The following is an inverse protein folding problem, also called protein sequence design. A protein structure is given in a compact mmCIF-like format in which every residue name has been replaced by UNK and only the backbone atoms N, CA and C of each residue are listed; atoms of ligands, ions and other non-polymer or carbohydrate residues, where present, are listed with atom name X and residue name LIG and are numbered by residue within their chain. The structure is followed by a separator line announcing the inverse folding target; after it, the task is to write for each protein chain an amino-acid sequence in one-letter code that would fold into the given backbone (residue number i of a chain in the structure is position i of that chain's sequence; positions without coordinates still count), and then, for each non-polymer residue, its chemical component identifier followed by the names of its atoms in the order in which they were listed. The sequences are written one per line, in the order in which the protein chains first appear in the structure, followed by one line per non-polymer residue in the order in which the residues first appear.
data_IF_821217299724
#
_entry.id   IF_821217299724
#
_cell.length_a   1.000
_cell.length_b   1.000
_cell.length_c   1.000
_cell.angle_alpha   90.00
_cell.angle_beta   90.00
_cell.angle_gamma   90.00
#
_symmetry.space_group_name_H-M   'P 1'
#
loop_
_entity.id
_entity.type
_entity.pdbx_description
1 polymer ?
#
# COMPACT_ATOMS: atom_id res chain seq x y z
N UNK A 1 50.24 -32.73 -3.95
CA UNK A 1 49.30 -33.16 -5.48
C UNK A 1 48.66 -32.61 -5.51
N UNK A 2 47.82 -31.66 -5.95
CA UNK A 2 46.91 -30.56 -5.74
C UNK A 2 45.28 -31.43 -6.14
N UNK A 3 44.36 -31.65 -5.47
CA UNK A 3 43.17 -32.01 -5.43
C UNK A 3 42.16 -30.73 -5.10
N UNK A 4 41.96 -29.86 -6.28
CA UNK A 4 41.27 -28.63 -6.80
C UNK A 4 39.62 -28.86 -5.92
N UNK A 5 39.46 -27.96 -4.81
CA UNK A 5 38.04 -28.02 -4.03
C UNK A 5 37.12 -27.07 -5.51
N UNK A 6 36.44 -27.70 -5.88
CA UNK A 6 35.56 -26.44 -6.62
C UNK A 6 34.59 -26.15 -5.73
N UNK A 7 35.16 -24.84 -5.10
CA UNK A 7 33.25 -24.19 -3.95
C UNK A 7 32.79 -24.09 -4.45
N UNK A 8 31.48 -24.92 -4.24
CA UNK A 8 30.02 -24.38 -4.85
C UNK A 8 29.97 -22.65 -4.00
N UNK A 9 30.32 -21.97 -4.97
CA UNK A 9 29.64 -20.78 -4.84
C UNK A 9 28.00 -21.08 -4.69
N UNK A 10 27.01 -20.96 -3.68
CA UNK A 10 25.85 -21.24 -3.57
C UNK A 10 25.60 -19.50 -4.19
N UNK A 11 24.61 -19.55 -5.14
CA UNK A 11 24.38 -18.11 -5.84
C UNK A 11 23.88 -17.28 -4.24
N UNK A 12 23.81 -16.28 -4.74
CA UNK A 12 22.86 -15.32 -3.61
C UNK A 12 21.35 -16.04 -3.95
N UNK A 13 20.87 -16.14 -2.41
CA UNK A 13 19.55 -16.17 -2.58
C UNK A 13 18.68 -15.12 -3.76
N UNK A 14 18.45 -14.75 -5.04
CA UNK A 14 17.86 -13.68 -5.51
C UNK A 14 16.15 -14.27 -5.17
N UNK A 15 15.78 -13.76 -3.86
CA UNK A 15 14.43 -13.77 -3.85
C UNK A 15 14.39 -12.87 -4.81
N UNK A 16 13.81 -13.02 -5.88
CA UNK A 16 14.06 -12.12 -6.87
C UNK A 16 12.74 -11.04 -6.84
N UNK A 17 12.66 -9.64 -6.78
CA UNK A 17 11.99 -9.04 -6.51
C UNK A 17 11.58 -9.33 -8.12
N UNK A 18 9.51 -9.27 -7.79
CA UNK A 18 8.73 -9.80 -8.88
C UNK A 18 7.61 -8.75 -8.34
N UNK A 19 6.65 -9.12 -9.89
CA UNK A 19 5.33 -8.37 -9.41
C UNK A 19 4.43 -9.03 -8.83
N UNK A 20 3.35 -8.29 -7.91
CA UNK A 20 2.83 -8.91 -7.40
C UNK A 20 1.63 -10.20 -7.81
N UNK A 21 1.54 -11.47 -7.08
CA UNK A 21 0.67 -12.14 -7.74
C UNK A 21 -0.76 -11.56 -8.00
N UNK A 22 -1.61 -11.38 -8.91
CA UNK A 22 -3.19 -11.57 -9.34
C UNK A 22 -4.11 -12.07 -8.20
N UNK A 23 -4.34 -11.79 -7.26
CA UNK A 23 -5.06 -12.60 -5.99
C UNK A 23 -6.67 -12.01 -5.72
N UNK A 24 -7.49 -12.87 -5.40
CA UNK A 24 -8.83 -12.02 -4.61
C UNK A 24 -8.56 -11.10 -3.86
N UNK A 25 -7.89 -11.49 -3.11
CA UNK A 25 -7.74 -10.54 -1.71
C UNK A 25 -6.85 -9.43 -1.87
N UNK A 26 -6.18 -8.88 -2.92
CA UNK A 26 -5.63 -8.06 -3.91
C UNK A 26 -6.75 -7.01 -4.35
N UNK A 27 -7.76 -7.51 -4.78
CA UNK A 27 -9.29 -6.87 -4.91
C UNK A 27 -9.64 -6.30 -4.05
N UNK A 28 -10.45 -5.41 -4.20
CA UNK A 28 -11.14 -4.79 -2.91
C UNK A 28 -12.42 -3.76 -3.52
N UNK A 29 -13.52 -3.94 -2.59
CA UNK A 29 -14.68 -3.28 -2.80
C UNK A 29 -14.53 -2.35 -1.67
N UNK A 30 -14.19 -1.42 -1.32
CA UNK A 30 -14.34 -0.25 -0.35
C UNK A 30 -15.34 0.03 0.41
N UNK A 31 -15.32 -0.38 1.87
CA UNK A 31 -16.88 -0.25 2.04
C UNK A 31 -16.28 0.40 3.41
N UNK A 32 -17.69 1.16 3.86
CA UNK A 32 -17.70 1.77 5.61
C UNK A 32 -17.44 0.19 6.36
N UNK A 33 -16.77 0.83 7.73
CA UNK A 33 -16.50 -0.82 8.74
C UNK A 33 -17.65 -1.21 8.73
N UNK A 34 -18.94 -0.66 9.16
CA UNK A 34 -19.83 -1.51 9.64
C UNK A 34 -20.84 -2.22 8.16
N UNK A 35 -20.18 -1.73 6.99
CA UNK A 35 -21.40 -2.14 5.63
C UNK A 35 -21.93 -1.27 5.47
N UNK A 36 -22.74 -0.47 6.40
CA UNK A 36 -23.54 0.26 6.06
C UNK A 36 -23.17 1.66 5.39
N UNK A 37 -23.93 1.56 4.07
CA UNK A 37 -23.15 2.61 2.51
C UNK A 37 -24.71 4.16 2.50
N UNK A 38 -24.79 5.29 2.60
CA UNK A 38 -25.41 6.12 2.49
C UNK A 38 -26.66 5.63 1.41
N UNK A 39 -27.41 5.97 1.43
CA UNK A 39 -28.69 5.63 0.21
C UNK A 39 -28.57 6.24 -0.58
N UNK A 40 -27.69 7.98 -0.43
CA UNK A 40 -27.74 8.40 -1.40
C UNK A 40 -26.23 8.66 -2.17
N UNK A 41 -25.33 7.68 -1.66
CA UNK A 41 -24.15 6.88 -2.11
C UNK A 41 -23.63 7.56 -3.92
N UNK A 42 -23.21 8.75 -4.24
CA UNK A 42 -23.14 9.24 -6.07
C UNK A 42 -22.67 7.64 -6.23
N UNK A 43 -21.60 6.93 -5.85
CA UNK A 43 -21.07 5.85 -6.42
C UNK A 43 -20.60 5.21 -5.83
N UNK A 44 -20.30 3.88 -5.97
CA UNK A 44 -20.00 2.66 -5.67
C UNK A 44 -18.54 2.29 -6.26
N UNK A 45 -17.38 1.57 -6.10
CA UNK A 45 -16.43 1.32 -6.52
C UNK A 45 -16.01 -0.19 -6.05
N UNK A 46 -15.15 -0.65 -7.14
CA UNK A 46 -14.78 -1.95 -7.33
C UNK A 46 -12.84 -1.70 -7.64
N UNK A 47 -12.03 -1.79 -6.95
CA UNK A 47 -10.80 -1.61 -7.12
C UNK A 47 -9.59 -2.53 -7.39
N UNK A 48 -9.37 -2.82 -8.53
CA UNK A 48 -8.64 -3.60 -8.64
C UNK A 48 -6.85 -4.33 -8.27
N UNK A 49 -6.58 -5.07 -8.01
CA UNK A 49 -4.95 -5.62 -7.93
C UNK A 49 -4.09 -4.47 -8.78
N UNK A 50 -2.92 -4.25 -8.59
CA UNK A 50 -2.02 -3.96 -9.15
C UNK A 50 -1.77 -4.47 -10.45
N UNK A 51 -1.21 -3.52 -11.61
CA UNK A 51 -1.83 -3.71 -13.30
C UNK A 51 -2.83 -4.40 -13.67
N UNK A 52 -3.65 -4.58 -12.97
CA UNK A 52 -5.27 -5.49 -13.51
C UNK A 52 -6.39 -4.07 -13.58
N UNK A 53 -7.31 -4.66 -14.37
CA UNK A 53 -8.68 -3.62 -14.46
C UNK A 53 -9.82 -4.22 -14.03
N UNK A 54 -11.23 -3.65 -13.68
CA UNK A 54 -11.92 -3.94 -13.51
C UNK A 54 -12.63 -4.42 -15.16
N UNK A 55 -13.56 -5.07 -15.60
CA UNK A 55 -14.16 -5.04 -16.82
C UNK A 55 -15.45 -4.48 -16.49
N UNK A 56 -15.56 -2.84 -16.93
CA UNK A 56 -16.56 -2.40 -16.90
C UNK A 56 -17.84 -2.95 -17.33
N UNK A 57 -18.12 -4.24 -18.07
CA UNK A 57 -19.57 -4.71 -18.10
C UNK A 57 -19.65 -5.94 -17.55
N UNK A 58 -18.63 -5.90 -16.32
CA UNK A 58 -18.71 -6.69 -15.57
C UNK A 58 -19.75 -6.35 -14.15
N UNK A 59 -19.60 -5.12 -13.58
CA UNK A 59 -20.17 -4.51 -12.74
C UNK A 59 -21.14 -4.86 -13.01
N UNK A 60 -22.18 -5.25 -11.55
CA UNK A 60 -23.68 -5.65 -11.33
C UNK A 60 -23.71 -4.79 -9.69
N UNK A 61 -24.85 -4.29 -10.01
CA UNK A 61 -25.27 -4.16 -8.03
C UNK A 61 -26.62 -4.78 -7.81
N UNK A 62 -26.72 -5.64 -6.98
CA UNK A 62 -27.82 -6.59 -7.24
C UNK A 62 -28.77 -6.27 -5.74
N UNK A 63 -30.12 -6.61 -5.35
CA UNK A 63 -30.77 -6.51 -4.44
C UNK A 63 -30.72 -7.94 -3.69
N UNK A 64 -30.89 -8.36 -3.01
CA UNK A 64 -30.95 -9.34 -2.12
C UNK A 64 -31.63 -10.52 -2.36
N UNK A 65 -32.50 -10.10 -3.18
CA UNK A 65 -33.39 -10.93 -4.12
C UNK A 65 -33.17 -11.55 -5.70
N UNK A 66 -31.77 -10.95 -5.90
CA UNK A 66 -30.73 -11.06 -6.96
C UNK A 66 -31.26 -9.96 -8.47
N UNK A 67 -32.10 -9.21 -7.68
CA UNK A 67 -32.82 -8.07 -8.86
C UNK A 67 -31.35 -7.29 -9.02
N UNK A 68 -31.10 -7.22 -10.24
CA UNK A 68 -30.18 -6.20 -11.14
C UNK A 68 -30.86 -4.10 -10.85
N UNK A 69 -29.51 -3.75 -9.78
CA UNK A 69 -29.98 -2.07 -9.69
C UNK A 69 -29.97 -1.37 -11.09
N UNK A 70 -30.61 -0.25 -11.41
CA UNK A 70 -30.08 0.30 -12.71
C UNK A 70 -28.95 1.45 -12.29
N UNK A 71 -27.66 1.55 -12.73
CA UNK A 71 -26.70 1.94 -12.61
C UNK A 71 -25.70 2.75 -13.92
N UNK A 72 -25.33 3.81 -13.90
CA UNK A 72 -24.44 4.20 -15.24
C UNK A 72 -22.89 3.74 -14.45
N UNK A 73 -22.10 2.79 -15.70
CA UNK A 73 -21.06 1.61 -15.54
C UNK A 73 -20.01 2.82 -16.32
N UNK A 74 -18.78 3.00 -15.65
CA UNK A 74 -18.07 4.45 -15.60
C UNK A 74 -16.54 3.39 -15.45
N UNK A 75 -15.05 3.56 -16.43
CA UNK A 75 -14.16 3.28 -16.27
C UNK A 75 -13.56 4.20 -15.26
N UNK A 76 -13.38 4.13 -14.13
CA UNK A 76 -12.90 5.00 -13.01
C UNK A 76 -11.11 5.02 -13.23
N UNK A 77 -10.19 5.86 -12.20
CA UNK A 77 -8.91 6.03 -12.51
C UNK A 77 -8.39 5.17 -11.41
N UNK A 78 -7.21 4.96 -11.86
CA UNK A 78 -6.42 3.50 -11.62
C UNK A 78 -7.08 2.11 -12.05
N UNK A 79 -7.60 2.21 -13.01
CA UNK A 79 -8.33 1.58 -14.14
C UNK A 79 -9.76 0.31 -12.77
N UNK A 80 -10.00 1.30 -11.76
CA UNK A 80 -11.05 1.15 -10.98
C UNK A 80 -12.28 1.15 -12.30
N UNK A 81 -13.64 0.39 -11.51
CA UNK A 81 -15.04 0.02 -11.80
C UNK A 81 -15.26 0.86 -10.95
N UNK A 82 -16.59 1.90 -11.62
CA UNK A 82 -17.39 2.66 -10.98
C UNK A 82 -18.77 2.88 -11.73
N UNK A 83 -19.43 2.49 -10.13
CA UNK A 83 -20.98 2.40 -10.75
C UNK A 83 -22.05 3.49 -9.95
N UNK A 84 -22.82 3.97 -10.45
CA UNK A 84 -23.17 5.55 -9.99
C UNK A 84 -24.44 4.80 -10.47
N UNK A 85 -25.64 4.53 -9.00
CA UNK A 85 -26.79 4.42 -9.03
C UNK A 85 -27.89 5.42 -9.77
N UNK A 86 -28.88 4.90 -10.71
CA UNK A 86 -29.69 6.01 -11.14
C UNK A 86 -30.64 6.57 -10.35
N UNK A 87 -31.00 6.05 -9.31
CA UNK A 87 -31.85 6.63 -8.16
C UNK A 87 -31.10 6.31 -6.92
N UNK A 88 -30.86 7.04 -5.69
CA UNK A 88 -30.96 6.73 -4.18
C UNK A 88 -31.20 4.95 -4.24
N UNK A 89 -30.47 4.14 -3.35
CA UNK A 89 -30.88 2.92 -3.00
C UNK A 89 -31.67 2.95 -2.12
N UNK A 90 -32.43 2.52 -1.66
CA UNK A 90 -33.66 1.68 -0.72
C UNK A 90 -32.96 1.71 0.69
N UNK A 91 -32.78 2.90 2.14
CA UNK A 91 -32.37 2.57 3.01
C UNK A 91 -33.11 1.40 3.55
N UNK A 92 -32.17 0.61 4.29
CA UNK A 92 -32.58 -0.76 5.20
C UNK A 92 -32.32 -1.87 4.19
N UNK A 93 -32.52 -1.64 2.88
CA UNK A 93 -32.25 -2.84 2.15
C UNK A 93 -31.11 -3.70 1.81
N UNK A 94 -30.19 -4.79 1.89
CA UNK A 94 -29.27 -5.26 1.44
C UNK A 94 -28.80 -5.31 -0.21
N UNK A 95 -27.60 -5.17 -0.36
CA UNK A 95 -27.32 -4.83 -1.92
C UNK A 95 -25.79 -5.91 -1.83
N UNK A 96 -25.58 -6.35 -3.22
CA UNK A 96 -24.81 -7.31 -3.57
C UNK A 96 -23.71 -6.15 -4.67
N UNK A 97 -22.56 -6.08 -4.39
CA UNK A 97 -21.97 -5.24 -5.19
C UNK A 97 -20.82 -6.31 -6.29
N UNK A 98 -20.79 -6.19 -7.22
CA UNK A 98 -19.64 -7.08 -7.90
C UNK A 98 -18.88 -7.02 -9.35
N UNK A 99 -17.26 -7.08 -9.78
CA UNK A 99 -16.51 -6.80 -10.57
C UNK A 99 -15.99 -7.46 -11.08
N UNK A 100 -15.78 -8.72 -12.21
CA UNK A 100 -14.82 -9.41 -13.08
C UNK A 100 -13.30 -8.85 -12.36
N UNK A 101 -12.55 -8.95 -11.98
CA UNK A 101 -10.60 -8.41 -12.53
C UNK A 101 -9.99 -9.89 -13.56
N UNK A 102 -9.84 -9.46 -14.39
CA UNK A 102 -8.98 -10.40 -15.27
C UNK A 102 -7.60 -10.36 -14.94
N UNK A 103 -7.19 -11.71 -14.34
CA UNK A 103 -5.69 -11.68 -14.05
C UNK A 103 -4.90 -12.13 -15.06
N UNK A 104 -4.04 -11.43 -16.15
CA UNK A 104 -4.26 -11.51 -17.11
C UNK A 104 -2.00 -11.02 -16.88
N UNK A 105 -1.37 -11.11 -15.93
CA UNK A 105 -0.07 -10.78 -15.34
C UNK A 105 0.36 -12.32 -14.31
N UNK A 106 1.12 -12.82 -15.89
CA UNK A 106 1.76 -13.74 -15.44
C UNK A 106 2.11 -15.37 -14.72
N UNK A 107 1.24 -15.57 -14.22
CA UNK A 107 1.28 -16.85 -13.58
C UNK A 107 0.17 -18.00 -13.50
N UNK A 108 -0.81 -17.55 -14.55
CA UNK A 108 -1.67 -18.74 -14.36
C UNK A 108 -3.11 -18.18 -13.72
N UNK A 109 -3.04 -16.92 -13.11
CA UNK A 109 -4.51 -16.81 -12.46
C UNK A 109 -5.36 -16.27 -13.71
N UNK A 110 -6.88 -17.24 -12.96
CA UNK A 110 -8.34 -17.25 -13.36
C UNK A 110 -8.29 -15.69 -13.11
N UNK A 111 -9.18 -15.52 -14.24
CA UNK A 111 -10.33 -14.40 -13.79
C UNK A 111 -10.81 -14.49 -12.44
N UNK A 112 -10.95 -13.55 -11.83
CA UNK A 112 -11.84 -13.92 -10.22
C UNK A 112 -13.19 -12.68 -10.39
N UNK A 113 -13.99 -12.38 -9.23
CA UNK A 113 -15.06 -11.99 -9.39
C UNK A 113 -14.63 -11.24 -7.83
N UNK A 114 -14.25 -9.83 -7.78
CA UNK A 114 -14.36 -8.95 -6.47
C UNK A 114 -15.69 -8.95 -6.40
N UNK A 115 -16.18 -9.12 -4.98
CA UNK A 115 -17.41 -8.98 -4.39
C UNK A 115 -17.95 -8.53 -3.08
N UNK A 116 -18.54 -7.66 -2.41
CA UNK A 116 -19.35 -7.39 -1.81
C UNK A 116 -20.57 -7.00 -1.23
N UNK A 117 -20.87 -7.43 -0.10
CA UNK A 117 -22.60 -7.53 0.47
C UNK A 117 -22.74 -5.66 1.43
N UNK A 118 -23.49 -5.54 1.07
CA UNK A 118 -23.70 -3.92 2.32
C UNK A 118 -25.03 -3.69 2.75
N UNK A 119 -25.51 -3.09 3.50
CA UNK A 119 -26.94 -2.16 4.40
C UNK A 119 -26.94 -0.97 3.50
N UNK A 120 -27.65 -0.77 2.48
CA UNK A 120 -27.95 0.94 2.61
C UNK A 120 -28.82 1.33 3.83
N UNK A 121 -27.54 2.36 4.46
CA UNK A 121 -28.67 3.12 5.85
C UNK A 121 -29.42 4.15 4.93
N UNK A 122 -29.64 5.14 6.22
CA UNK A 122 -30.20 6.51 5.59
C UNK A 122 -29.53 7.39 4.84
N UNK A 123 -30.02 8.40 3.96
CA UNK A 123 -29.62 9.36 3.56
C UNK A 123 -28.33 10.05 4.24
N UNK A 124 -27.35 10.64 3.80
CA UNK A 124 -26.71 11.25 4.61
C UNK A 124 -26.53 12.41 3.83
N UNK A 125 -26.07 13.67 4.39
CA UNK A 125 -25.55 14.67 3.54
C UNK A 125 -24.21 14.84 2.67
N UNK A 126 -24.23 15.34 1.68
CA UNK A 126 -22.66 15.11 0.73
C UNK A 126 -21.91 16.06 1.47
N UNK A 127 -20.57 15.64 1.76
CA UNK A 127 -19.65 16.08 2.35
C UNK A 127 -19.38 17.53 1.30
N UNK A 128 -19.28 18.74 2.30
CA UNK A 128 -18.53 19.73 2.52
C UNK A 128 -17.67 20.47 2.41
N UNK A 129 -16.72 19.61 3.70
CA UNK A 129 -15.78 19.63 4.33
C UNK A 129 -14.85 18.37 4.24
N UNK A 130 -13.43 18.71 4.03
CA UNK A 130 -12.84 17.71 3.78
C UNK A 130 -12.15 17.44 5.46
N UNK A 131 -11.94 18.17 6.04
CA UNK A 131 -10.95 17.79 7.67
C UNK A 131 -10.05 18.55 7.37
N UNK A 132 -8.92 18.33 8.42
CA UNK A 132 -7.76 19.09 8.49
C UNK A 132 -6.63 18.56 8.36
N UNK A 133 -5.62 18.81 7.36
CA UNK A 133 -4.20 18.88 7.19
C UNK A 133 -3.36 19.56 8.05
N UNK A 134 -2.53 18.57 8.91
CA UNK A 134 -1.08 19.35 9.96
C UNK A 134 0.25 18.60 9.70
N UNK A 135 0.96 19.28 9.63
CA UNK A 135 2.67 18.70 9.39
C UNK A 135 3.30 17.90 10.58
N UNK A 136 3.64 17.25 10.85
CA UNK A 136 4.70 16.55 11.66
C UNK A 136 5.97 17.40 11.82
N UNK A 137 6.47 16.94 13.09
CA UNK A 137 7.66 17.69 12.79
C UNK A 137 8.65 16.65 12.12
N UNK A 138 9.32 17.43 11.10
CA UNK A 138 10.92 16.44 11.03
C UNK A 138 11.68 15.88 11.06
N UNK A 139 11.70 14.43 10.20
CA UNK A 139 12.38 13.71 11.17
C UNK A 139 13.58 13.48 9.88
N UNK A 140 14.66 12.38 10.89
CA UNK A 140 16.07 11.92 9.95
C UNK A 140 16.28 10.73 10.60
N UNK A 141 16.67 9.92 9.06
CA UNK A 141 17.06 8.15 9.48
C UNK A 141 16.84 7.34 8.55
N UNK A 142 16.50 6.26 8.63
CA UNK A 142 16.37 5.26 7.34
C UNK A 142 14.93 5.50 6.45
N UNK A 143 14.77 5.64 5.20
CA UNK A 143 13.36 5.41 4.32
C UNK A 143 13.26 4.69 3.69
N UNK A 144 12.17 4.30 3.41
CA UNK A 144 12.16 2.89 2.47
C UNK A 144 12.02 3.73 1.36
N UNK A 145 12.83 3.46 0.24
CA UNK A 145 12.23 4.10 -0.97
C UNK A 145 12.19 2.63 -1.97
N UNK A 146 10.96 2.39 -2.67
CA UNK A 146 10.69 1.84 -3.65
C UNK A 146 11.95 2.04 -4.96
N UNK A 147 12.43 0.83 -5.66
CA UNK A 147 12.98 1.04 -6.95
C UNK A 147 12.30 0.93 -8.23
N UNK A 148 12.93 1.12 -9.62
CA UNK A 148 12.81 1.56 -10.51
C UNK A 148 11.26 0.19 -11.12
N UNK A 149 11.56 -0.67 -10.51
CA UNK A 149 10.41 -2.00 -10.80
C UNK A 149 9.32 -2.21 -9.91
N UNK A 150 9.37 -1.50 -8.99
CA UNK A 150 7.69 -1.60 -8.09
C UNK A 150 8.34 -2.85 -7.12
N UNK A 151 9.03 -3.61 -7.35
CA UNK A 151 9.17 -4.69 -6.65
C UNK A 151 10.01 -5.16 -5.81
N UNK A 152 10.95 -4.11 -5.50
CA UNK A 152 11.88 -4.06 -3.93
C UNK A 152 11.85 -2.67 -3.65
N UNK A 153 12.15 -2.62 -2.16
CA UNK A 153 12.54 -1.39 -1.71
C UNK A 153 13.82 -1.39 -1.13
N UNK A 154 14.63 -0.11 -1.50
CA UNK A 154 15.73 -0.20 -0.73
C UNK A 154 15.89 0.89 0.94
N UNK A 155 16.58 0.75 1.78
CA UNK A 155 16.86 1.38 2.79
C UNK A 155 17.89 3.21 2.67
N UNK A 156 17.34 4.02 2.88
CA UNK A 156 17.99 5.73 2.08
C UNK A 156 18.01 6.87 3.51
N UNK A 157 19.15 6.79 3.96
CA UNK A 157 19.30 8.30 4.56
C UNK A 157 18.55 9.12 4.01
N UNK A 158 17.67 9.70 4.99
CA UNK A 158 17.05 10.81 4.59
C UNK A 158 16.33 11.82 5.37
N UNK A 159 15.41 12.67 5.49
CA UNK A 159 14.52 13.67 6.38
C UNK A 159 13.54 13.55 5.82
N UNK A 160 12.26 13.20 6.65
CA UNK A 160 10.87 13.67 6.82
C UNK A 160 10.47 14.21 7.26
N UNK A 161 8.76 14.27 6.54
CA UNK A 161 7.89 14.55 7.44
C UNK A 161 6.77 14.20 7.25
N UNK A 162 5.97 13.48 7.88
CA UNK A 162 4.55 13.53 8.57
C UNK A 162 3.37 13.45 8.41
N UNK A 163 2.55 13.68 7.34
CA UNK A 163 1.52 14.49 7.62
C UNK A 163 0.32 14.27 8.13
N UNK A 164 -0.46 14.72 9.12
CA UNK A 164 -1.56 14.49 10.05
C UNK A 164 -2.52 14.57 9.54
N UNK A 165 -3.59 13.56 8.74
CA UNK A 165 -4.58 14.46 8.45
C UNK A 165 -5.89 13.63 9.47
N UNK A 166 -6.67 14.59 9.54
CA UNK A 166 -8.08 14.36 9.99
C UNK A 166 -9.46 14.78 9.68
N UNK A 167 -10.10 13.27 8.98
CA UNK A 167 -11.05 13.67 8.34
C UNK A 167 -12.46 14.44 8.91
N UNK A 168 -13.15 15.11 8.19
CA UNK A 168 -14.30 16.28 8.44
C UNK A 168 -15.39 14.76 9.02
N UNK A 169 -16.37 15.07 10.07
CA UNK A 169 -17.37 13.79 10.54
C UNK A 169 -18.51 13.51 9.44
N UNK A 170 -18.44 14.33 8.60
CA UNK A 170 -19.36 14.61 7.38
C UNK A 170 -18.42 13.60 6.25
N UNK A 171 -17.13 13.60 5.87
CA UNK A 171 -16.59 12.78 4.89
C UNK A 171 -16.62 11.16 5.04
N UNK A 172 -16.37 10.99 6.51
CA UNK A 172 -16.35 9.53 7.15
C UNK A 172 -16.99 8.74 6.47
N UNK A 173 -18.44 8.55 6.29
CA UNK A 173 -18.91 7.77 5.77
C UNK A 173 -18.96 7.42 4.45
N UNK A 174 -18.63 8.74 3.31
CA UNK A 174 -17.91 8.18 1.76
C UNK A 174 -16.33 7.78 1.83
N UNK A 175 -16.06 8.22 2.93
CA UNK A 175 -14.01 7.39 2.62
C UNK A 175 -14.15 6.64 1.84
N UNK A 176 -14.64 5.76 1.56
CA UNK A 176 -14.51 3.99 0.93
C UNK A 176 -14.19 4.42 -0.69
N UNK A 177 -15.06 5.89 -0.97
CA UNK A 177 -15.44 6.20 -2.23
C UNK A 177 -14.84 6.84 -2.64
N UNK A 178 -13.65 8.29 -1.69
CA UNK A 178 -12.72 8.82 -1.93
C UNK A 178 -11.70 8.28 -2.71
N UNK A 179 -10.68 9.17 -3.86
CA UNK A 179 -9.84 9.05 -4.39
C UNK A 179 -8.41 9.91 -3.47
N UNK A 180 -7.53 10.17 -3.30
CA UNK A 180 -6.81 10.96 -2.92
C UNK A 180 -5.79 11.17 -4.10
N UNK A 181 -4.82 12.90 -3.86
CA UNK A 181 -3.69 13.43 -4.60
C UNK A 181 -2.89 14.07 -3.54
N UNK A 182 -2.12 13.91 -3.77
CA UNK A 182 -1.02 14.63 -2.50
C UNK A 182 -0.20 15.55 -3.79
N UNK A 183 -0.30 16.53 -3.76
CA UNK A 183 0.95 17.96 -3.96
C UNK A 183 1.70 18.44 -3.34
N UNK A 184 3.26 18.37 -3.67
CA UNK A 184 4.13 19.44 -2.80
C UNK A 184 4.95 20.21 -4.38
N UNK A 185 4.21 21.12 -3.45
CA UNK A 185 4.91 22.67 -4.41
C UNK A 185 4.14 22.55 -5.34
N UNK A 186 2.97 22.14 -5.74
CA UNK A 186 2.22 22.41 -7.00
C UNK A 186 2.47 20.83 -8.18
N UNK A 187 3.58 20.07 -7.70
CA UNK A 187 3.93 18.78 -8.20
C UNK A 187 3.33 18.06 -7.69
N UNK A 188 2.76 16.75 -8.39
CA UNK A 188 2.37 15.47 -7.74
C UNK A 188 3.24 14.57 -7.09
N UNK A 189 3.31 14.48 -6.13
CA UNK A 189 3.82 13.75 -4.85
C UNK A 189 3.77 12.20 -4.94
N UNK A 190 2.37 12.10 -4.50
CA UNK A 190 1.70 10.84 -4.30
C UNK A 190 0.28 10.62 -4.74
N UNK A 191 -0.38 9.40 -5.05
CA UNK A 191 -1.97 9.35 -5.17
C UNK A 191 -2.52 7.99 -4.60
N UNK A 192 -3.27 8.20 -3.60
CA UNK A 192 -4.00 6.61 -3.39
C UNK A 192 -5.73 6.40 -4.04
N UNK A 193 -5.35 5.06 -4.03
CA UNK A 193 -6.64 4.83 -4.36
C UNK A 193 -8.16 4.68 -3.37
N UNK A 194 -9.39 4.92 -4.02
CA UNK A 194 -10.62 4.60 -3.17
C UNK A 194 -10.46 3.72 -2.04
N UNK A 195 -10.78 4.20 -0.85
CA UNK A 195 -10.79 3.37 0.28
C UNK A 195 -9.23 3.78 0.77
N UNK A 196 -8.58 4.17 0.26
CA UNK A 196 -6.98 4.03 0.99
C UNK A 196 -6.69 4.98 2.51
N UNK A 197 -7.71 6.01 2.36
CA UNK A 197 -7.48 6.67 4.33
C UNK A 197 -9.08 5.93 4.94
N UNK A 198 -8.63 5.61 6.25
CA UNK A 198 -9.82 5.52 6.79
C UNK A 198 -10.41 6.73 7.90
N UNK A 199 -11.15 6.41 8.76
CA UNK A 199 -11.77 7.25 9.46
C UNK A 199 -10.78 7.94 11.12
N UNK A 200 -10.04 7.32 10.56
CA UNK A 200 -9.16 8.05 11.72
C UNK A 200 -7.74 9.11 10.92
N UNK A 201 -7.65 8.72 9.92
CA UNK A 201 -7.14 9.57 8.53
C UNK A 201 -6.27 8.96 8.45
N UNK A 202 -5.67 7.67 8.93
CA UNK A 202 -4.66 6.38 8.73
C UNK A 202 -4.85 5.89 6.93
N UNK A 203 -3.41 5.53 6.53
CA UNK A 203 -3.52 5.59 5.35
C UNK A 203 -3.11 4.09 4.91
N UNK A 204 -3.65 3.65 4.20
CA UNK A 204 -3.00 1.85 3.75
C UNK A 204 -1.17 2.88 3.03
N UNK A 205 -0.14 2.16 3.56
CA UNK A 205 1.14 2.28 2.63
C UNK A 205 1.22 2.65 1.56
N UNK A 206 2.15 2.89 0.78
CA UNK A 206 2.71 2.85 -0.93
C UNK A 206 3.29 1.00 -0.70
N UNK A 207 2.57 0.42 -1.78
CA UNK A 207 2.99 -0.80 -2.03
C UNK A 207 4.19 -1.02 -3.24
N UNK A 208 4.81 0.10 -3.81
CA UNK A 208 5.42 -0.03 -4.51
C UNK A 208 4.53 -0.26 -6.63
N UNK A 209 3.67 -0.70 -6.30
CA UNK A 209 3.21 -1.30 -7.43
C UNK A 209 1.89 -0.54 -7.87
N UNK A 210 1.24 -0.20 -7.25
CA UNK A 210 0.22 1.12 -7.71
C UNK A 210 0.64 2.25 -7.05
N UNK A 211 1.71 2.84 -6.60
CA UNK A 211 1.83 3.76 -5.36
C UNK A 211 3.57 3.23 -5.09
N UNK A 212 3.92 4.60 -5.33
CA UNK A 212 5.83 4.55 -5.22
C UNK A 212 5.82 5.19 -4.45
N UNK A 213 5.28 6.07 -3.27
CA UNK A 213 5.66 6.68 -2.14
C UNK A 213 4.22 7.10 -1.22
N UNK A 214 4.36 6.66 -0.27
CA UNK A 214 2.88 6.99 0.95
C UNK A 214 2.81 8.17 0.67
N UNK A 215 0.89 8.65 0.40
CA UNK A 215 0.20 9.69 0.56
C UNK A 215 0.61 10.32 1.23
N UNK A 216 0.72 10.37 2.83
CA UNK A 216 1.14 11.50 3.82
C UNK A 216 2.35 11.36 4.37
N UNK A 217 3.87 10.24 3.87
CA UNK A 217 4.62 10.97 3.94
C UNK A 217 5.79 11.49 3.08
N UNK A 218 6.58 12.58 3.01
CA UNK A 218 7.03 12.94 2.45
C UNK A 218 8.73 13.57 2.45
N UNK A 219 9.30 12.84 1.58
CA UNK A 219 10.74 12.99 2.49
C UNK A 219 12.23 13.40 1.25
N UNK A 220 13.11 14.09 1.55
CA UNK A 220 14.22 14.04 0.87
C UNK A 220 15.17 12.65 1.35
N UNK A 221 16.40 12.84 0.15
CA UNK A 221 17.16 11.51 0.21
C UNK A 221 18.93 12.46 0.50
N UNK A 222 18.95 12.15 1.44
CA UNK A 222 20.58 12.58 2.15
C UNK A 222 21.61 12.29 1.59
N UNK A 223 22.38 12.21 0.55
CA UNK A 223 23.75 11.66 -0.31
C UNK A 223 23.18 10.81 -1.16
N UNK A 224 24.31 10.24 -1.93
CA UNK A 224 24.28 9.28 -3.02
C UNK A 224 24.63 7.69 -2.46
N UNK A 225 24.58 7.20 -0.90
CA UNK A 225 25.00 5.99 -0.94
C UNK A 225 23.48 4.85 -1.60
N UNK A 226 23.69 5.05 -2.46
CA UNK A 226 23.38 3.67 -3.14
C UNK A 226 23.79 2.14 -3.54
N UNK A 227 23.55 1.32 -2.60
CA UNK A 227 23.93 -0.04 -2.58
C UNK A 227 23.69 -0.64 -3.90
N UNK A 228 23.18 -0.51 -4.95
CA UNK A 228 22.92 -0.81 -6.23
C UNK A 228 21.88 -0.18 -7.46
N UNK A 229 20.98 0.24 -7.39
CA UNK A 229 20.02 1.00 -8.47
C UNK A 229 19.66 2.03 -7.72
N UNK A 230 19.55 3.09 -8.67
CA UNK A 230 18.70 4.59 -8.55
C UNK A 230 17.40 3.74 -7.85
N UNK A 231 17.01 4.89 -7.19
CA UNK A 231 15.06 5.27 -6.38
C UNK A 231 14.29 5.58 -7.88
N UNK A 232 13.53 5.13 -7.90
CA UNK A 232 12.24 4.95 -8.73
C UNK A 232 11.85 6.57 -8.53
N UNK A 233 11.98 7.04 -7.28
CA UNK A 233 10.77 7.74 -6.90
C UNK A 233 11.82 8.62 -6.08
N UNK A 234 12.76 9.94 -6.95
CA UNK A 234 13.18 11.08 -6.05
C UNK A 234 12.90 11.38 -5.14
N UNK A 235 13.51 11.87 -3.79
CA UNK A 235 12.72 12.95 -2.84
C UNK A 235 12.67 14.19 -3.39
N UNK A 236 11.79 15.55 -2.33
CA UNK A 236 11.98 16.63 -2.59
C UNK A 236 13.82 17.41 -2.48
N UNK A 237 13.80 18.25 -2.68
CA UNK A 237 15.21 18.95 -2.49
C UNK A 237 14.66 18.91 -0.70
N UNK A 238 15.73 19.72 -0.08
CA UNK A 238 15.56 19.99 1.67
C UNK A 238 15.11 21.43 2.04
N UNK A 239 14.47 21.32 2.63
CA UNK A 239 13.69 23.34 2.88
C UNK A 239 11.99 22.92 3.29
N UNK A 240 11.56 24.25 3.42
CA UNK A 240 10.32 24.69 3.55
C UNK A 240 9.67 24.25 1.96
N UNK A 241 8.27 23.28 2.56
CA UNK A 241 7.71 23.18 1.12
C UNK A 241 6.00 22.84 1.82
N UNK A 242 4.98 23.17 0.37
CA UNK A 242 3.41 23.31 0.77
C UNK A 242 3.56 21.91 0.33
N UNK A 243 2.54 21.00 0.73
CA UNK A 243 1.81 20.42 0.82
C UNK A 243 0.10 20.53 0.28
N UNK A 244 -0.37 20.02 -0.28
CA UNK A 244 -1.55 19.99 -0.76
C UNK A 244 -2.54 18.52 -1.46
N UNK A 245 -3.32 18.48 -0.03
CA UNK A 245 -4.27 17.00 -0.37
C UNK A 245 -5.10 17.14 -1.11
N UNK A 246 -5.79 16.93 -2.38
CA UNK A 246 -6.86 16.99 -2.98
C UNK A 246 -8.08 15.49 -2.63
N UNK A 247 -8.76 15.68 -1.91
CA UNK A 247 -9.92 14.15 -2.11
C UNK A 247 -10.65 14.24 -3.68
N UNK A 248 -11.14 13.42 -4.30
CA UNK A 248 -12.24 13.62 -5.12
C UNK A 248 -13.06 12.24 -4.39
N UNK A 249 -14.46 12.69 -4.52
CA UNK A 249 -15.48 12.33 -4.44
C UNK A 249 -16.55 11.53 -5.56
N UNK A 250 -16.58 10.40 -6.53
CA UNK A 250 -16.41 10.47 -7.70
C UNK A 250 -18.01 10.46 -8.12
N UNK A 251 -18.61 10.93 -8.53
CA UNK A 251 -20.24 11.74 -9.02
C UNK A 251 -20.79 12.24 -8.58
N UNK A 252 -20.15 12.50 -7.18
CA UNK A 252 -20.57 13.77 -6.03
C UNK A 252 -21.30 14.95 -6.86
N UNK A 253 -20.78 15.30 -8.30
CA UNK A 253 -21.10 17.01 -8.77
C UNK A 253 -20.43 18.01 -7.75
N UNK A 254 -20.00 17.78 -6.52
CA UNK A 254 -19.60 18.69 -6.42
C UNK A 254 -18.20 18.31 -5.51
N UNK A 255 -16.78 19.71 -5.65
CA UNK A 255 -15.45 19.79 -5.39
C UNK A 255 -15.34 19.56 -3.87
N UNK A 256 -14.86 18.93 -3.45
CA UNK A 256 -14.27 18.62 -2.46
C UNK A 256 -13.46 19.73 -1.81
N UNK A 257 -13.07 20.53 -1.01
CA UNK A 257 -11.88 21.72 -0.85
C UNK A 257 -10.72 20.90 -0.62
N UNK A 258 -9.74 21.33 -1.26
CA UNK A 258 -8.69 21.22 -0.80
C UNK A 258 -7.82 21.17 0.47
N UNK A 259 -6.72 20.77 1.27
CA UNK A 259 -6.45 21.21 2.15
C UNK A 259 -4.46 21.21 2.49
N UNK A 260 -4.14 22.29 3.15
CA UNK A 260 -2.92 23.26 2.72
C UNK A 260 -2.32 23.20 3.83
N UNK A 261 -0.62 22.24 3.64
CA UNK A 261 -0.13 22.25 5.07
C UNK A 261 1.21 23.02 4.79
N UNK A 262 2.46 23.84 5.60
CA UNK A 262 3.63 23.78 5.46
C UNK A 262 3.94 22.81 6.31
N UNK A 263 5.35 22.15 5.56
CA UNK A 263 6.32 21.84 6.02
C UNK A 263 7.73 21.90 5.67
N UNK A 264 8.66 20.98 6.60
CA UNK A 264 10.10 20.82 6.43
C UNK A 264 10.45 20.26 6.40
N UNK A 265 11.85 19.48 5.55
CA UNK A 265 12.30 18.36 5.64
C UNK A 265 13.50 18.61 5.00
N UNK A 266 14.76 18.38 5.88
CA UNK A 266 15.96 18.66 5.91
C UNK A 266 17.02 17.20 5.83
N UNK A 267 17.85 17.75 5.19
CA UNK A 267 18.92 16.79 5.01
C UNK A 267 20.39 17.61 5.59
N UNK A 268 20.63 16.58 7.07
CA UNK A 268 22.40 17.09 7.22
C UNK A 268 23.28 17.21 6.26
N UNK A 269 23.96 17.96 6.10
CA UNK A 269 25.66 17.85 5.12
C UNK A 269 26.41 17.04 5.68
N UNK A 270 26.27 15.64 5.14
CA UNK A 270 27.13 14.73 5.52
C UNK A 270 28.53 14.93 4.84
N UNK A 271 29.33 16.08 5.44
CA UNK A 271 30.58 16.63 5.08
C UNK A 271 31.25 15.22 4.50
N UNK A 272 31.86 15.68 3.48
CA UNK A 272 32.96 15.21 2.11
C UNK A 272 33.80 14.24 2.68
N UNK A 273 33.98 14.57 4.22
CA UNK A 273 35.35 14.31 4.78
C UNK A 273 35.39 13.54 5.91
N UNK A 274 34.66 12.35 5.78
CA UNK A 274 34.95 10.66 6.16
C UNK A 274 35.14 10.82 7.79
N UNK A 275 34.24 11.72 8.70
CA UNK A 275 34.22 12.13 9.87
C UNK A 275 33.53 12.54 10.98
N UNK A 276 32.67 10.70 11.46
CA UNK A 276 31.82 11.11 11.90
C UNK A 276 32.05 11.45 13.50
N UNK A 277 31.29 12.67 13.49
CA UNK A 277 31.24 13.22 14.82
C UNK A 277 30.06 13.46 15.80
N UNK A 278 29.24 12.99 15.14
CA UNK A 278 28.28 12.64 16.21
C UNK A 278 27.61 10.94 15.91
N UNK A 279 27.12 10.85 16.75
CA UNK A 279 26.54 9.34 17.12
C UNK A 279 25.68 9.19 15.61
N UNK A 280 25.45 8.85 14.48
CA UNK A 280 24.03 8.09 14.09
C UNK A 280 23.54 7.20 15.23
N UNK A 281 22.47 7.71 15.86
CA UNK A 281 21.56 6.82 17.31
C UNK A 281 21.52 5.80 16.85
N UNK A 282 22.54 4.87 17.85
CA UNK A 282 22.15 3.59 17.79
C UNK A 282 21.23 3.15 17.99
N UNK A 283 20.79 1.91 17.55
CA UNK A 283 19.54 1.23 17.15
C UNK A 283 19.33 0.98 18.87
N UNK A 284 19.11 2.10 19.90
CA UNK A 284 18.40 1.25 21.05
C UNK A 284 17.12 0.93 21.56
N UNK A 285 16.76 -0.44 20.93
CA UNK A 285 15.80 -1.27 21.80
C UNK A 285 14.69 -0.39 21.73
N UNK A 286 14.17 0.27 21.17
CA UNK A 286 12.55 0.78 20.69
C UNK A 286 11.85 -0.23 20.42
N UNK A 287 10.35 -0.86 20.81
CA UNK A 287 9.74 -1.43 20.28
C UNK A 287 9.57 -1.09 18.51
N UNK A 288 9.89 -1.82 17.51
CA UNK A 288 9.15 -1.98 16.44
C UNK A 288 7.54 -1.49 16.40
N UNK A 289 7.58 -0.36 15.44
CA UNK A 289 5.68 -0.31 15.94
C UNK A 289 5.05 -1.67 14.75
N UNK A 290 5.46 -2.80 14.52
CA UNK A 290 5.25 -3.55 14.12
C UNK A 290 5.45 -5.20 14.96
N UNK A 291 5.38 -4.67 16.13
CA UNK A 291 5.87 -6.21 17.45
C UNK A 291 4.23 -6.63 17.84
N UNK A 292 3.45 -5.94 17.30
CA UNK A 292 1.81 -6.34 17.90
C UNK A 292 1.19 -6.59 16.29
N UNK A 293 1.49 -6.49 14.93
CA UNK A 293 1.03 -7.36 14.01
C UNK A 293 1.31 -8.85 13.69
N UNK A 294 -0.04 -9.21 13.37
CA UNK A 294 -0.29 -11.04 12.52
C UNK A 294 0.84 -11.26 10.99
N UNK A 295 1.79 -12.36 11.58
CA UNK A 295 2.99 -12.89 11.12
C UNK A 295 3.43 -12.15 9.51
N UNK A 296 2.40 -11.64 8.85
CA UNK A 296 2.24 -11.65 7.45
C UNK A 296 2.93 -10.42 6.90
N UNK A 297 3.57 -9.81 7.59
CA UNK A 297 3.94 -8.65 7.09
C UNK A 297 5.80 -8.55 7.32
N UNK A 298 7.03 -9.38 8.18
CA UNK A 298 7.94 -9.33 8.52
C UNK A 298 8.56 -9.62 6.80
N UNK A 299 9.19 -8.43 6.17
CA UNK A 299 9.86 -8.10 4.78
C UNK A 299 11.61 -8.13 5.62
N UNK A 300 12.22 -8.96 4.77
CA UNK A 300 13.22 -9.24 4.70
C UNK A 300 14.31 -8.68 5.29
N UNK A 301 14.50 -7.58 6.17
CA UNK A 301 15.79 -6.74 6.12
C UNK A 301 17.14 -7.45 6.60
N UNK A 302 17.90 -7.63 4.76
CA UNK A 302 18.81 -8.47 5.21
C UNK A 302 20.28 -7.33 6.28
N UNK A 303 20.13 -7.47 7.48
CA UNK A 303 21.40 -7.45 8.43
C UNK A 303 21.80 -8.45 8.36
N UNK A 304 23.34 -7.90 8.27
CA UNK A 304 23.90 -8.71 8.34
C UNK A 304 24.79 -10.13 9.09
N UNK A 305 25.41 -10.95 8.75
CA UNK A 305 25.13 -12.24 9.82
C UNK A 305 26.24 -12.53 10.64
N UNK A 306 25.58 -12.58 11.93
CA UNK A 306 26.89 -12.93 13.58
C UNK A 306 26.59 -14.10 13.47
N UNK A 307 27.60 -15.47 13.71
CA UNK A 307 27.74 -16.80 13.52
C UNK A 307 27.50 -16.56 15.34
N UNK A 308 26.53 -17.27 16.11
CA UNK A 308 26.88 -17.10 17.79
C UNK A 308 26.94 -18.55 17.39
N UNK A 309 27.77 -19.52 17.90
CA UNK A 309 28.24 -20.73 17.81
C UNK A 309 27.51 -21.63 19.12
N UNK A 310 26.41 -22.40 18.95
CA UNK A 310 26.41 -22.94 20.21
C UNK A 310 25.56 -24.61 19.61
N UNK A 311 25.87 -25.72 19.86
CA UNK A 311 25.18 -26.61 19.52
C UNK A 311 26.20 -28.09 20.02
N UNK A 312 26.39 -28.34 20.98
CA UNK A 312 27.12 -29.58 21.63
C UNK A 312 25.76 -30.63 22.04
N UNK A 313 26.48 -32.04 21.21
CA UNK A 313 26.44 -33.74 21.85
C UNK A 313 24.69 -33.46 21.76
N UNK A 314 24.23 -35.04 21.67
CA UNK A 314 25.22 -36.40 21.43
C UNK A 314 23.85 -37.51 20.57
N UNK A 315 24.29 -38.04 19.89
CA UNK A 315 24.47 -39.41 19.67
C UNK A 315 23.39 -40.54 20.06
N UNK A 316 22.84 -41.08 19.20
CA UNK A 316 22.78 -42.71 19.27
C UNK A 316 22.77 -43.38 17.78
N UNK A 317 23.83 -44.44 18.20
CA UNK A 317 24.15 -45.22 17.39
C UNK A 317 23.38 -46.68 17.52
N UNK A 318 23.28 -47.68 16.92
CA UNK A 318 23.00 -48.81 16.48
C UNK A 318 21.92 -49.27 16.44
N UNK A 319 21.47 -50.12 15.73
CA UNK A 319 22.16 -51.81 14.97
C UNK A 319 21.68 -52.06 13.99
N UNK A 320 21.93 -52.16 12.27
CA UNK A 320 22.25 -53.26 11.87
C UNK A 320 21.02 -53.75 10.85
N UNK A 321 21.45 -54.65 9.96
CA UNK A 321 21.14 -55.64 9.11
C UNK A 321 19.96 -55.36 8.15
N UNK A 322 20.06 -55.65 6.64
CA UNK A 322 19.24 -55.60 5.28
C UNK A 322 18.48 -56.89 5.21
N UNK A 323 18.18 -57.19 3.89
CA UNK A 323 18.61 -57.36 2.38
C UNK A 323 17.47 -56.50 1.90
N UNK A 324 18.04 -56.32 0.55
CA UNK A 324 17.30 -56.22 -0.71
C UNK A 324 16.60 -57.34 -1.27
N UNK A 325 15.22 -56.98 -1.76
CA UNK A 325 14.42 -58.08 -2.75
C UNK A 325 13.19 -57.09 -3.57
N UNK A 326 13.95 -57.48 -4.79
CA UNK A 326 13.41 -57.80 -6.03
C UNK A 326 11.53 -57.35 -6.14
N UNK A 327 11.07 -56.22 -7.56
CA UNK A 327 10.29 -56.09 -8.42
C UNK A 327 10.02 -57.31 -8.87
N UNK A 328 8.36 -57.66 -8.90
CA UNK A 328 7.96 -58.29 -10.25
C UNK A 328 8.29 -57.09 -11.58
#
# INVERSE_FOLDING_TARGET
MFLGGFGLLKPPSAEACGRPLCTVEDSRVPLPPDAVVPANVPALVVVPPAYEWVEEQSLRLRTEAGVDVEARLIKGPGNSGVLAPTAPLVAGTRYHLEGTVPCSGGGGGHPFVAMADFTAGPEAALPTTTGVLQAGDGQLGQIKVWDGSASCASGYIGGWATLEFTPAPELVPFLPWVRWTLEVDGQTWATAPHGAVDASGGVIPADGFRTMRDLLTVYTLCGYESPGMPPSAEGIVPGVHTATLRPVLEQSGTALPALETSFEVNCPHFGSDGGYTEPIPDAGTGTDPDDNLAPKAKGCSQAGGGLSVLGVLAALRLWRRGPRTNHP
#
